data_IF_295145253147
#
_entry.id   IF_295145253147
#
_cell.length_a   1.000
_cell.length_b   1.000
_cell.length_c   1.000
_cell.angle_alpha   90.00
_cell.angle_beta   90.00
_cell.angle_gamma   90.00
#
_symmetry.space_group_name_H-M   'P 1'
#
loop_
_entity.id
_entity.type
_entity.pdbx_description
1 polymer ?
#
# COMPACT_ATOMS: atom_id res chain seq x y z
N UNK A 1 1.12 29.12 -10.60
CA UNK A 1 1.03 27.51 -11.19
C UNK A 1 0.92 26.23 -10.17
N UNK A 2 0.18 25.98 -9.43
CA UNK A 2 0.40 24.79 -8.52
C UNK A 2 0.25 23.66 -9.81
N UNK A 3 0.99 22.52 -10.04
CA UNK A 3 1.41 21.65 -10.73
C UNK A 3 0.35 20.77 -9.49
N UNK A 4 -1.57 20.32 -9.93
CA UNK A 4 -1.87 19.32 -9.40
C UNK A 4 -1.00 18.23 -9.71
N UNK A 5 -0.03 17.49 -9.57
CA UNK A 5 0.94 16.64 -9.40
C UNK A 5 0.11 15.47 -8.95
N UNK A 6 -0.82 14.74 -9.39
CA UNK A 6 -1.86 14.08 -9.03
C UNK A 6 -1.15 12.64 -8.23
N UNK A 7 -0.77 12.75 -6.91
CA UNK A 7 -0.44 11.83 -6.15
C UNK A 7 -1.13 11.15 -5.98
N UNK A 8 -0.84 9.96 -6.49
CA UNK A 8 -0.93 8.98 -6.08
C UNK A 8 -0.11 7.73 -5.10
N UNK A 9 0.81 8.73 -4.57
CA UNK A 9 1.39 7.82 -3.17
C UNK A 9 1.10 7.93 -2.06
N UNK A 10 -0.29 8.30 -2.28
CA UNK A 10 -0.97 7.47 -0.67
C UNK A 10 -2.35 7.76 -1.47
N UNK A 11 -3.36 7.29 -0.43
CA UNK A 11 -5.18 6.66 -0.67
C UNK A 11 -5.68 7.29 0.65
N UNK A 12 -6.55 7.77 0.83
CA UNK A 12 -7.35 7.94 1.98
C UNK A 12 -8.84 7.43 1.74
N UNK A 13 -8.93 6.54 2.51
CA UNK A 13 -10.54 6.42 2.37
C UNK A 13 -11.25 7.23 2.84
N UNK A 14 -12.22 7.72 2.18
CA UNK A 14 -13.88 8.71 2.90
C UNK A 14 -14.95 8.14 3.02
N UNK A 15 -15.79 7.59 4.26
CA UNK A 15 -16.91 7.70 4.38
C UNK A 15 -18.05 8.40 3.34
N UNK A 16 -19.13 8.42 3.68
CA UNK A 16 -20.20 9.47 2.59
C UNK A 16 -20.38 10.57 3.15
N UNK A 17 -20.29 10.70 4.63
CA UNK A 17 -20.41 11.49 5.40
C UNK A 17 -19.29 12.65 5.14
N UNK A 18 -18.24 12.41 4.31
CA UNK A 18 -16.73 12.92 4.21
C UNK A 18 -15.95 12.24 5.30
N UNK A 19 -16.17 11.97 6.07
CA UNK A 19 -14.90 11.46 7.58
C UNK A 19 -14.12 10.29 7.40
N UNK A 20 -12.97 10.36 7.57
CA UNK A 20 -11.54 9.69 7.24
C UNK A 20 -12.46 8.01 7.79
N UNK A 21 -12.17 7.08 6.63
CA UNK A 21 -12.57 5.45 7.26
C UNK A 21 -11.29 5.39 8.36
N UNK A 22 -11.90 4.77 9.78
CA UNK A 22 -10.87 4.46 10.69
C UNK A 22 -10.83 2.94 10.52
N UNK A 23 -9.34 2.86 10.75
CA UNK A 23 -8.76 0.95 10.87
C UNK A 23 -8.75 0.76 12.17
N UNK A 24 -9.00 0.15 12.72
CA UNK A 24 -9.06 0.15 14.64
C UNK A 24 -9.17 1.08 14.99
N UNK A 25 -10.46 1.83 14.71
CA UNK A 25 -10.88 3.10 15.41
C UNK A 25 -9.95 4.17 15.41
N UNK A 26 -8.75 4.27 14.52
CA UNK A 26 -8.03 5.27 14.34
C UNK A 26 -8.44 5.70 12.72
N UNK A 27 -8.07 7.11 12.12
CA UNK A 27 -8.21 7.73 10.61
C UNK A 27 -6.90 6.92 9.97
N UNK A 28 -7.19 6.43 9.25
CA UNK A 28 -6.55 5.56 8.50
C UNK A 28 -5.98 5.90 7.50
N UNK A 29 -4.17 5.83 6.92
CA UNK A 29 -3.73 6.33 5.41
C UNK A 29 -3.06 4.79 4.58
N UNK A 30 -3.62 4.67 3.37
CA UNK A 30 -2.49 3.90 2.75
C UNK A 30 -1.27 4.73 2.20
N UNK A 31 0.00 4.37 2.59
CA UNK A 31 1.32 5.04 1.95
C UNK A 31 1.71 4.07 1.16
N UNK A 32 1.08 4.24 -0.74
CA UNK A 32 1.30 3.44 -1.33
C UNK A 32 3.27 3.76 -1.53
N UNK A 33 3.37 4.78 -1.42
CA UNK A 33 4.99 4.70 -2.23
C UNK A 33 6.05 4.03 -1.03
N UNK A 34 5.44 3.92 0.01
CA UNK A 34 6.16 2.80 1.15
C UNK A 34 5.84 1.55 1.25
N UNK A 35 4.99 0.93 0.46
CA UNK A 35 4.49 -0.35 -0.12
C UNK A 35 6.01 -1.08 -0.34
N UNK A 36 6.35 -2.45 0.37
CA UNK A 36 7.36 -3.25 0.67
C UNK A 36 6.39 -4.75 0.14
N UNK A 37 7.58 -5.31 -0.45
CA UNK A 37 7.19 -7.01 -0.93
C UNK A 37 6.83 -7.78 0.54
N UNK A 38 6.63 -8.87 0.58
CA UNK A 38 6.99 -9.84 2.10
C UNK A 38 6.34 -11.04 1.71
N UNK A 39 7.11 -12.10 2.23
CA UNK A 39 6.52 -13.69 2.36
C UNK A 39 6.15 -14.12 3.37
N UNK A 40 5.39 -15.05 3.16
CA UNK A 40 4.49 -15.52 4.52
C UNK A 40 5.27 -15.80 6.03
N UNK A 41 6.93 -15.99 5.98
CA UNK A 41 7.48 -16.30 6.87
C UNK A 41 7.97 -15.18 8.02
N UNK A 42 7.23 -13.90 7.41
CA UNK A 42 7.07 -12.79 7.98
C UNK A 42 6.36 -12.51 7.98
N UNK A 43 5.34 -12.71 8.28
CA UNK A 43 3.97 -12.55 8.50
C UNK A 43 3.38 -13.83 10.06
N UNK A 44 2.88 -12.73 11.29
CA UNK A 44 2.85 -13.53 12.32
C UNK A 44 1.20 -13.73 12.52
N UNK A 45 0.17 -13.03 12.17
CA UNK A 45 -1.20 -13.32 12.49
C UNK A 45 -2.10 -11.81 11.68
N UNK A 46 -3.11 -12.48 11.69
CA UNK A 46 -4.01 -11.11 11.38
C UNK A 46 -4.04 -9.81 12.02
N UNK A 47 -3.77 -8.64 11.66
CA UNK A 47 -4.36 -7.48 12.46
C UNK A 47 -5.89 -7.28 12.72
N UNK A 48 -6.27 -7.91 14.57
CA UNK A 48 -7.22 -7.78 15.12
C UNK A 48 -7.93 -6.04 15.63
N UNK A 49 -8.88 -5.79 15.84
CA UNK A 49 -9.57 -5.05 16.30
C UNK A 49 -10.32 -5.69 17.66
N UNK A 50 -10.52 -5.54 18.40
CA UNK A 50 -11.20 -6.55 19.92
C UNK A 50 -10.90 -8.25 19.05
N UNK A 51 -12.02 -8.81 18.44
CA UNK A 51 -12.42 -10.28 18.60
C UNK A 51 -12.42 -10.32 16.49
N UNK A 52 -12.17 -9.29 15.85
CA UNK A 52 -12.93 -8.76 14.65
C UNK A 52 -11.45 -8.81 13.87
N UNK A 53 -11.07 -9.89 12.58
CA UNK A 53 -10.12 -9.66 12.24
C UNK A 53 -10.11 -8.19 10.97
N UNK A 54 -9.20 -7.25 10.63
CA UNK A 54 -9.37 -5.95 10.04
C UNK A 54 -8.94 -6.71 8.66
N UNK A 55 -9.99 -6.11 7.72
CA UNK A 55 -9.90 -5.99 6.45
C UNK A 55 -10.28 -5.11 5.85
N UNK A 56 -9.85 -4.45 4.29
CA UNK A 56 -10.61 -3.93 3.54
C UNK A 56 -11.84 -4.88 2.88
N UNK A 57 -13.13 -4.50 2.92
CA UNK A 57 -14.08 -5.33 2.27
C UNK A 57 -14.73 -4.71 1.26
N UNK A 58 -14.38 -3.08 0.83
CA UNK A 58 -15.47 -2.83 0.08
C UNK A 58 -14.14 -3.09 -1.99
N UNK A 59 -14.87 -3.49 -2.61
CA UNK A 59 -14.10 -3.82 -4.34
C UNK A 59 -13.70 -2.86 -4.77
N UNK A 60 -14.44 -1.64 -4.48
CA UNK A 60 -14.31 -0.42 -4.94
C UNK A 60 -13.02 0.12 -4.81
N UNK A 61 -12.99 0.34 -3.45
CA UNK A 61 -11.52 0.62 -2.75
C UNK A 61 -10.25 -0.03 -2.78
N UNK A 62 -10.78 -1.15 -2.97
CA UNK A 62 -9.74 -2.63 -3.11
C UNK A 62 -9.20 -2.20 -4.80
N UNK A 63 -10.07 -1.78 -5.54
CA UNK A 63 -9.63 -1.87 -6.92
C UNK A 63 -8.73 -0.68 -7.29
N UNK A 64 -9.03 0.60 -6.89
CA UNK A 64 -8.58 1.59 -6.83
C UNK A 64 -7.30 1.89 -5.98
N UNK A 65 -6.92 0.99 -4.81
CA UNK A 65 -5.77 1.13 -4.24
C UNK A 65 -4.51 0.30 -5.40
N UNK A 66 -5.48 -0.72 -5.75
CA UNK A 66 -4.51 -1.98 -6.46
C UNK A 66 -3.76 -1.04 -7.65
N UNK A 67 -4.80 -0.33 -8.58
CA UNK A 67 -4.23 0.64 -9.64
C UNK A 67 -3.90 1.91 -9.22
N UNK A 68 -3.70 1.93 -7.89
CA UNK A 68 -2.51 3.50 -7.66
C UNK A 68 -1.19 2.42 -7.28
N UNK A 69 -1.51 1.64 -6.40
CA UNK A 69 -0.32 0.51 -6.47
C UNK A 69 0.57 -0.11 -7.99
N UNK A 70 -0.12 -0.51 -8.60
CA UNK A 70 0.35 -0.85 -9.89
C UNK A 70 1.28 0.39 -10.88
N UNK A 71 0.14 1.57 -11.09
CA UNK A 71 0.91 2.84 -11.35
C UNK A 71 2.13 3.04 -10.71
N UNK A 72 2.46 2.81 -9.38
CA UNK A 72 3.35 3.17 -8.64
C UNK A 72 4.75 2.36 -8.96
N UNK A 73 4.66 0.93 -9.10
CA UNK A 73 5.70 0.14 -9.49
C UNK A 73 5.89 0.27 -10.76
N UNK A 74 5.31 0.72 -12.22
CA UNK A 74 5.60 0.75 -13.53
C UNK A 74 6.16 2.03 -13.57
N UNK A 75 6.12 2.93 -12.49
CA UNK A 75 6.90 4.51 -12.58
C UNK A 75 8.38 4.17 -12.19
N UNK A 76 8.09 3.34 -11.06
CA UNK A 76 9.44 2.85 -10.24
C UNK A 76 10.12 1.67 -11.45
N UNK A 77 10.05 1.25 -11.93
CA UNK A 77 10.52 0.16 -12.94
C UNK A 77 11.40 0.86 -13.99
N UNK A 78 10.36 2.27 -14.51
CA UNK A 78 10.54 3.08 -15.93
C UNK A 78 11.42 4.06 -15.15
N UNK A 79 11.74 4.12 -14.10
CA UNK A 79 12.85 5.38 -13.49
C UNK A 79 12.32 6.63 -13.51
N UNK A 80 10.97 6.65 -14.07
CA UNK A 80 10.26 8.03 -13.92
C UNK A 80 9.95 8.58 -12.27
N UNK A 81 9.95 7.76 -11.59
CA UNK A 81 9.80 8.25 -10.51
C UNK A 81 10.90 7.44 -9.72
N UNK A 82 11.48 8.83 -9.24
CA UNK A 82 13.29 7.96 -8.40
C UNK A 82 13.03 8.44 -6.86
N UNK A 83 11.82 8.58 -6.43
CA UNK A 83 11.93 8.44 -5.21
C UNK A 83 11.30 8.03 -4.74
N UNK A 84 11.82 6.72 -3.92
CA UNK A 84 10.97 5.38 -3.21
C UNK A 84 11.52 5.36 -1.20
N UNK A 85 10.99 5.31 -0.81
CA UNK A 85 11.50 5.34 1.17
C UNK A 85 12.03 4.00 0.94
N UNK A 86 11.50 2.72 0.09
CA UNK A 86 12.13 1.46 -0.04
C UNK A 86 12.95 1.20 -1.12
N UNK A 87 14.03 0.64 -1.06
CA UNK A 87 14.26 -0.28 -2.21
C UNK A 87 13.59 -1.84 -1.96
N UNK A 88 12.39 -1.35 -2.99
CA UNK A 88 11.87 -2.18 -3.21
C UNK A 88 11.95 -3.38 -4.46
N UNK A 89 13.11 -3.38 -5.41
CA UNK A 89 13.69 -4.17 -5.96
C UNK A 89 14.66 -5.04 -5.51
N UNK A 90 15.32 -4.14 -4.76
CA UNK A 90 16.53 -4.93 -3.85
C UNK A 90 15.63 -5.75 -2.68
N UNK A 91 14.95 -5.65 -1.94
CA UNK A 91 14.19 -6.16 -0.84
C UNK A 91 13.30 -7.69 -2.04
N UNK A 92 12.69 -7.37 -3.15
CA UNK A 92 11.60 -8.55 -3.62
C UNK A 92 13.15 -9.23 -4.53
N UNK A 93 13.91 -8.98 -4.68
CA UNK A 93 14.95 -10.17 -5.11
C UNK A 93 15.72 -10.71 -3.24
N UNK A 94 16.18 -10.18 -2.33
CA UNK A 94 16.54 -10.98 -1.57
C UNK A 94 15.57 -11.82 -0.98
N UNK A 95 13.73 -11.20 -1.14
CA UNK A 95 13.34 -12.50 -1.05
C UNK A 95 12.75 -13.61 -1.61
N UNK A 96 12.90 -13.40 -2.96
CA UNK A 96 13.14 -14.47 -3.62
C UNK A 96 14.46 -15.62 -4.12
N UNK A 97 15.45 -15.03 -3.37
CA UNK A 97 16.90 -16.32 -2.90
C UNK A 97 16.30 -16.94 -1.94
N UNK A 98 16.01 -16.17 -0.98
CA UNK A 98 15.48 -16.60 0.00
C UNK A 98 14.23 -17.66 0.57
N UNK A 99 13.79 -18.15 -0.79
CA UNK A 99 12.84 -18.99 -1.00
C UNK A 99 13.33 -19.92 -1.84
N UNK A 100 14.33 -20.04 -2.70
CA UNK A 100 14.98 -20.82 -3.60
C UNK A 100 15.97 -22.03 -2.67
N UNK A 101 16.29 -22.02 -1.40
CA UNK A 101 16.92 -22.27 0.12
C UNK A 101 15.73 -23.84 0.02
#
# INVERSE_FOLDING_TARGET
MEKRGFCDGYHIIRNKDGSIYKIGGQEGVFLILKMFPITKKYLKENYYFNTVPQRLVSENHIKLIDKKCNKMINLLKRGTLTRNDVDLFGLEQALLESLRI
#
